data_IF_213804964868
#
_entry.id   IF_213804964868
#
_cell.length_a   1.000
_cell.length_b   1.000
_cell.length_c   1.000
_cell.angle_alpha   90.00
_cell.angle_beta   90.00
_cell.angle_gamma   90.00
#
_symmetry.space_group_name_H-M   'P 1'
#
loop_
_entity.id
_entity.type
_entity.pdbx_description
1 polymer ?
#
# COMPACT_ATOMS: atom_id res chain seq x y z
N UNK A 1 -15.61 -4.73 -8.34
CA UNK A 1 -16.15 -4.67 -7.60
C UNK A 1 -16.56 -3.65 -7.03
N UNK A 2 -17.85 -3.05 -6.44
CA UNK A 2 -18.37 -1.99 -5.86
C UNK A 2 -18.10 -2.10 -4.29
N UNK A 3 -16.98 -1.05 -4.08
CA UNK A 3 -15.93 -1.19 -2.32
C UNK A 3 -17.07 -0.74 -1.53
N UNK A 4 -17.50 -1.39 -0.16
CA UNK A 4 -18.31 -0.95 1.12
C UNK A 4 -17.98 0.52 1.32
N UNK A 5 -19.40 1.34 0.80
CA UNK A 5 -19.38 2.48 1.62
C UNK A 5 -19.06 2.54 3.33
N UNK A 6 -18.83 1.87 4.33
CA UNK A 6 -18.53 1.78 5.43
C UNK A 6 -17.33 1.39 5.64
N UNK A 7 -16.44 1.17 4.30
CA UNK A 7 -15.10 0.51 4.49
C UNK A 7 -14.39 1.86 3.99
N UNK A 8 -14.56 2.10 2.93
CA UNK A 8 -14.45 3.63 2.37
C UNK A 8 -14.10 4.82 3.47
N UNK A 9 -15.31 4.81 3.96
CA UNK A 9 -15.16 6.00 5.24
C UNK A 9 -14.22 5.84 6.46
N UNK A 10 -13.87 4.29 6.87
CA UNK A 10 -13.15 4.09 7.83
C UNK A 10 -11.97 4.06 7.38
N UNK A 11 -12.04 3.96 6.31
CA UNK A 11 -10.35 4.00 5.48
C UNK A 11 -9.73 5.28 5.34
N UNK A 12 -10.86 6.63 4.97
CA UNK A 12 -10.43 7.87 4.92
C UNK A 12 -10.10 8.35 6.08
N UNK A 13 -11.13 7.68 7.67
CA UNK A 13 -11.08 8.43 8.50
C UNK A 13 -9.39 8.52 9.16
N UNK A 14 -9.13 7.04 8.95
CA UNK A 14 -7.44 6.40 9.48
C UNK A 14 -6.72 7.09 8.26
N UNK A 15 -6.99 7.24 7.30
CA UNK A 15 -5.16 7.51 6.85
C UNK A 15 -5.39 9.26 6.80
N UNK A 16 -6.55 10.44 6.71
CA UNK A 16 -6.38 11.61 7.50
C UNK A 16 -5.81 11.57 8.68
N UNK A 17 -5.34 10.69 9.70
CA UNK A 17 -4.27 10.81 10.69
C UNK A 17 -2.87 11.25 10.04
N UNK A 18 -2.68 10.42 8.70
CA UNK A 18 -1.13 10.69 8.54
C UNK A 18 -0.97 11.34 7.53
N UNK A 19 -2.25 12.31 6.92
CA UNK A 19 -1.72 13.26 6.29
C UNK A 19 -3.52 13.74 5.51
N UNK A 20 -3.28 14.68 4.65
CA UNK A 20 -4.10 15.82 3.72
C UNK A 20 -5.15 14.43 3.17
N UNK A 21 -6.67 14.27 2.93
CA UNK A 21 -7.46 13.39 1.82
C UNK A 21 -8.46 14.47 1.50
N UNK A 22 -8.38 14.22 0.55
CA UNK A 22 -9.26 14.74 -0.64
C UNK A 22 -10.21 14.28 -1.70
N UNK A 23 -11.46 14.12 -1.80
CA UNK A 23 -12.47 13.60 -2.63
C UNK A 23 -11.70 14.12 -3.94
N UNK A 24 -11.17 13.36 -4.92
CA UNK A 24 -10.57 13.31 -6.57
C UNK A 24 -11.76 12.24 -7.68
N UNK A 25 -11.99 12.98 -8.77
CA UNK A 25 -12.57 13.03 -9.48
C UNK A 25 -12.12 12.01 -10.48
N UNK A 26 -12.50 11.31 -11.24
CA UNK A 26 -11.73 10.07 -12.15
C UNK A 26 -11.59 10.99 -13.60
N UNK A 27 -11.76 12.24 -13.61
CA UNK A 27 -11.25 13.08 -14.93
C UNK A 27 -9.77 13.43 -14.49
N UNK A 28 -9.46 13.73 -12.94
CA UNK A 28 -8.00 13.67 -13.33
C UNK A 28 -7.06 12.72 -13.30
N UNK A 29 -7.24 11.64 -13.68
CA UNK A 29 -6.62 10.53 -14.16
C UNK A 29 -6.00 10.55 -15.66
N UNK A 30 -4.77 10.60 -15.78
CA UNK A 30 -4.43 11.08 -17.12
C UNK A 30 -4.26 9.90 -18.16
N UNK A 31 -4.07 8.95 -17.94
CA UNK A 31 -4.05 7.31 -18.48
C UNK A 31 -5.51 7.36 -19.84
N UNK A 32 -4.85 7.16 -20.89
CA UNK A 32 -5.95 6.74 -22.36
C UNK A 32 -6.76 6.02 -21.81
N UNK A 33 -6.14 4.83 -20.96
CA UNK A 33 -7.06 3.43 -20.31
C UNK A 33 -7.95 3.95 -19.21
N UNK A 34 -9.64 3.88 -19.43
CA UNK A 34 -9.89 4.12 -18.06
C UNK A 34 -9.19 3.25 -16.49
N UNK A 35 -9.58 4.21 -15.47
CA UNK A 35 -9.10 3.74 -14.17
C UNK A 35 -10.14 2.74 -14.07
N UNK A 36 -9.54 2.14 -13.03
CA UNK A 36 -10.38 0.83 -12.75
C UNK A 36 -11.08 1.43 -11.73
N UNK A 37 -12.64 0.64 -11.90
CA UNK A 37 -13.90 1.19 -10.94
C UNK A 37 -13.58 1.00 -9.77
N UNK A 38 -13.28 0.45 -8.88
CA UNK A 38 -12.76 0.56 -7.30
C UNK A 38 -12.04 1.28 -7.25
N UNK A 39 -11.02 1.47 -7.90
CA UNK A 39 -9.55 2.84 -8.20
C UNK A 39 -10.61 4.13 -7.80
N UNK A 40 -11.30 3.98 -8.83
CA UNK A 40 -12.51 5.18 -9.02
C UNK A 40 -13.03 5.94 -7.82
N UNK A 41 -13.57 4.50 -7.47
CA UNK A 41 -14.56 4.47 -6.08
C UNK A 41 -13.80 4.89 -4.88
N UNK A 42 -12.21 4.72 -4.57
CA UNK A 42 -11.09 4.96 -3.70
C UNK A 42 -11.22 6.01 -3.51
N UNK A 43 -10.80 6.75 -4.91
CA UNK A 43 -10.13 8.41 -4.90
C UNK A 43 -11.16 9.14 -4.65
N UNK A 44 -12.89 8.72 -5.36
CA UNK A 44 -13.84 9.71 -4.97
C UNK A 44 -14.23 9.60 -3.60
N UNK A 45 -13.86 8.63 -3.05
CA UNK A 45 -14.52 8.80 -1.55
C UNK A 45 -13.11 8.89 -0.34
N UNK A 46 -12.32 8.30 -0.55
CA UNK A 46 -11.08 7.86 0.35
C UNK A 46 -10.00 9.33 0.05
N UNK A 47 -9.42 9.26 -1.21
CA UNK A 47 -8.49 10.21 -2.10
C UNK A 47 -7.67 10.94 -0.68
N UNK A 48 -6.14 10.05 -1.28
CA UNK A 48 -5.30 10.56 -0.69
C UNK A 48 -4.92 11.70 -1.47
N UNK A 49 -3.62 12.75 -0.60
CA UNK A 49 -2.89 13.82 -1.43
C UNK A 49 -1.68 13.93 -0.69
N UNK A 50 -1.31 12.96 -1.69
CA UNK A 50 0.59 12.40 -0.89
C UNK A 50 0.68 12.17 0.56
N UNK A 51 -0.08 11.12 0.98
CA UNK A 51 0.09 10.75 2.29
C UNK A 51 1.31 9.99 2.59
N UNK A 52 2.00 10.27 3.13
CA UNK A 52 3.34 9.34 4.03
C UNK A 52 2.88 8.79 5.37
N UNK A 53 3.06 7.59 5.39
CA UNK A 53 3.06 6.77 6.67
C UNK A 53 4.04 6.91 7.06
N UNK A 54 4.97 6.97 8.21
CA UNK A 54 5.89 6.25 8.85
C UNK A 54 5.90 4.98 9.98
N UNK A 55 7.20 4.41 9.18
CA UNK A 55 7.19 2.60 9.26
C UNK A 55 8.70 2.46 9.33
N UNK A 56 8.77 1.36 9.78
CA UNK A 56 10.14 0.60 10.08
C UNK A 56 10.87 1.02 8.48
N UNK A 57 11.66 1.36 8.09
CA UNK A 57 12.59 1.70 7.30
C UNK A 57 12.15 3.04 6.77
N UNK A 58 11.94 2.98 5.05
CA UNK A 58 10.99 3.98 4.47
C UNK A 58 9.75 3.95 4.55
N UNK A 59 9.09 5.28 4.82
CA UNK A 59 7.88 5.32 4.90
C UNK A 59 6.74 4.86 3.56
N UNK A 60 5.32 4.47 3.94
CA UNK A 60 4.79 4.58 2.79
C UNK A 60 3.93 5.16 2.16
N UNK A 61 4.13 5.38 0.71
CA UNK A 61 3.55 6.31 -0.10
C UNK A 61 2.48 6.20 -0.85
N UNK A 62 1.04 6.52 -0.51
CA UNK A 62 0.00 6.99 -1.44
C UNK A 62 -0.17 7.91 -2.12
N UNK A 63 -0.23 7.82 -3.60
CA UNK A 63 -0.36 8.82 -4.63
C UNK A 63 -1.64 9.12 -4.76
N UNK A 64 -1.60 10.59 -4.93
CA UNK A 64 -2.89 10.89 -5.70
C UNK A 64 -3.25 10.66 -6.75
N UNK A 65 -4.48 10.95 -6.92
CA UNK A 65 -5.38 10.98 -8.31
C UNK A 65 -4.39 11.28 -9.90
N UNK A 66 -4.27 12.69 -9.52
CA UNK A 66 -3.53 13.21 -10.56
C UNK A 66 -1.99 12.75 -10.80
N UNK A 67 -1.55 12.53 -9.76
CA UNK A 67 -0.20 11.53 -10.02
C UNK A 67 0.08 10.65 -10.36
N UNK A 68 -0.63 9.59 -10.43
CA UNK A 68 -1.10 8.56 -10.06
C UNK A 68 -0.52 7.80 -11.06
N UNK A 69 -0.64 8.70 -12.64
CA UNK A 69 -0.10 7.81 -13.84
C UNK A 69 1.30 8.27 -13.84
N UNK A 70 1.62 9.31 -13.16
CA UNK A 70 3.17 9.46 -13.75
C UNK A 70 4.01 8.67 -12.47
N UNK A 71 3.54 8.23 -11.44
CA UNK A 71 3.90 7.65 -10.51
C UNK A 71 4.47 5.98 -10.97
N UNK A 72 3.49 5.54 -12.41
CA UNK A 72 3.86 4.38 -12.86
C UNK A 72 5.07 4.39 -13.95
N UNK A 73 5.87 5.18 -13.96
CA UNK A 73 7.34 5.34 -14.36
C UNK A 73 8.31 4.82 -13.82
N UNK A 74 9.01 3.73 -13.75
CA UNK A 74 9.81 2.42 -13.70
C UNK A 74 9.10 1.50 -13.17
N UNK A 75 8.24 1.79 -13.22
CA UNK A 75 7.12 0.09 -12.76
C UNK A 75 6.17 -0.67 -14.44
N UNK A 76 5.55 0.37 -14.67
CA UNK A 76 4.94 0.45 -16.04
C UNK A 76 6.13 0.80 -17.46
N UNK A 77 6.65 1.96 -16.94
CA UNK A 77 7.36 2.24 -18.40
C UNK A 77 8.77 2.50 -17.76
N UNK A 78 9.46 2.95 -18.79
CA UNK A 78 11.02 3.32 -18.10
C UNK A 78 11.08 5.01 -17.88
N UNK A 79 11.33 5.44 -16.85
CA UNK A 79 11.60 7.00 -16.68
C UNK A 79 12.64 7.68 -17.86
N UNK A 80 13.45 6.45 -18.62
CA UNK A 80 14.55 7.59 -19.42
C UNK A 80 14.16 7.58 -20.58
N UNK A 81 13.07 6.23 -21.35
CA UNK A 81 12.65 6.75 -22.96
C UNK A 81 11.19 6.76 -22.90
N UNK A 82 10.35 6.38 -21.83
CA UNK A 82 9.11 6.27 -21.93
C UNK A 82 8.49 4.69 -22.80
N UNK A 83 9.43 4.23 -22.72
CA UNK A 83 8.95 2.50 -23.53
C UNK A 83 8.10 1.89 -22.43
N UNK A 84 6.92 1.45 -22.66
CA UNK A 84 6.46 0.16 -21.47
C UNK A 84 7.71 -1.02 -21.59
N UNK A 85 7.40 -1.65 -19.94
CA UNK A 85 8.60 -2.42 -19.67
C UNK A 85 7.60 -3.90 -20.07
N UNK A 86 8.71 -4.79 -21.11
CA UNK A 86 7.87 -5.87 -21.38
C UNK A 86 6.86 -7.15 -20.64
N UNK A 87 7.38 -6.80 -18.91
CA UNK A 87 7.40 -7.90 -18.28
C UNK A 87 6.12 -6.99 -17.00
N UNK A 88 5.64 -6.04 -17.59
CA UNK A 88 4.50 -5.18 -16.87
C UNK A 88 3.42 -5.77 -17.43
N UNK A 89 2.14 -6.11 -16.43
CA UNK A 89 0.92 -6.80 -16.83
C UNK A 89 0.43 -5.70 -16.93
N UNK A 90 -0.58 -5.03 -18.09
CA UNK A 90 -1.38 -3.87 -18.43
C UNK A 90 -2.50 -4.07 -17.39
N UNK A 91 -2.92 -5.20 -16.92
CA UNK A 91 -3.70 -5.07 -15.42
C UNK A 91 -3.17 -4.60 -14.22
N UNK A 92 -2.18 -4.05 -14.04
CA UNK A 92 -1.90 -3.57 -12.78
C UNK A 92 -1.17 -2.32 -13.18
N UNK A 93 -1.72 -1.69 -11.64
CA UNK A 93 -1.28 -0.07 -11.45
C UNK A 93 -0.64 -0.44 -10.16
N UNK A 94 0.30 0.44 -10.43
CA UNK A 94 0.86 0.98 -8.58
C UNK A 94 0.12 1.93 -7.49
N UNK A 95 -0.38 2.01 -6.70
CA UNK A 95 -1.33 2.59 -6.22
C UNK A 95 -0.48 3.03 -4.46
N UNK A 96 0.15 2.62 -4.28
CA UNK A 96 1.64 2.88 -2.83
C UNK A 96 2.65 2.02 -3.21
N UNK A 97 3.81 2.82 -2.35
CA UNK A 97 5.04 2.13 -2.44
C UNK A 97 5.68 2.26 -1.01
N UNK A 98 6.19 1.42 -0.72
CA UNK A 98 7.50 1.62 0.37
C UNK A 98 8.50 1.88 -0.12
N UNK A 99 9.13 3.08 -0.40
CA UNK A 99 10.30 2.99 -1.15
C UNK A 99 10.73 2.65 -2.90
N UNK A 100 11.17 1.76 -2.92
CA UNK A 100 10.79 1.28 -4.45
C UNK A 100 10.11 0.51 -4.94
N UNK A 101 9.67 -0.55 -3.58
CA UNK A 101 8.62 -1.53 -3.86
C UNK A 101 7.21 -1.19 -3.60
N UNK A 102 6.48 -1.83 -4.90
CA UNK A 102 5.09 -1.31 -5.31
C UNK A 102 4.25 -2.32 -4.53
N UNK A 103 2.93 -1.79 -4.16
CA UNK A 103 1.80 -2.22 -3.88
C UNK A 103 1.23 -1.74 -5.08
N UNK A 104 0.63 -2.92 -5.69
CA UNK A 104 -0.14 -3.00 -6.96
C UNK A 104 -1.57 -3.47 -7.35
N UNK A 105 -1.98 -2.46 -7.61
CA UNK A 105 -3.66 -2.87 -7.99
C UNK A 105 -4.01 -3.96 -8.99
N UNK A 106 -4.50 -4.90 -9.14
CA UNK A 106 -4.88 -5.38 -10.35
C UNK A 106 -6.16 -5.82 -10.19
N UNK A 107 -6.43 -5.02 -11.93
CA UNK A 107 -7.83 -4.63 -11.94
C UNK A 107 -9.01 -5.51 -12.17
N UNK A 108 -7.92 -6.88 -12.65
CA UNK A 108 -9.38 -8.35 -13.06
C UNK A 108 -9.79 -9.00 -11.85
N UNK A 109 -8.83 -8.61 -10.80
CA UNK A 109 -9.12 -9.22 -9.12
C UNK A 109 -9.85 -8.04 -8.48
N UNK A 110 -9.73 -6.86 -8.65
CA UNK A 110 -9.54 -5.63 -7.35
C UNK A 110 -8.44 -5.75 -6.42
N UNK A 111 -7.78 -7.13 -6.29
CA UNK A 111 -6.41 -6.75 -5.27
C UNK A 111 -5.33 -6.30 -5.48
N UNK A 112 -5.01 -6.37 -4.13
CA UNK A 112 -3.76 -5.55 -4.72
C UNK A 112 -2.82 -6.51 -3.69
N UNK A 113 -1.93 -6.32 -4.86
CA UNK A 113 0.00 -7.41 -4.84
C UNK A 113 0.72 -6.68 -4.20
N UNK A 114 1.53 -7.45 -3.76
CA UNK A 114 2.61 -6.85 -2.67
C UNK A 114 4.24 -7.54 -3.76
N UNK A 115 5.29 -6.40 -4.55
CA UNK A 115 6.38 -7.05 -4.68
C UNK A 115 7.44 -6.57 -3.89
N UNK A 116 7.63 -6.70 -2.20
CA UNK A 116 8.61 -6.62 -1.72
C UNK A 116 9.70 -7.86 -1.89
N UNK A 117 10.91 -7.82 -2.07
CA UNK A 117 12.24 -8.45 -2.52
C UNK A 117 13.24 -7.89 -1.83
N UNK A 118 14.29 -9.11 -0.96
CA UNK A 118 15.41 -8.17 -0.61
C UNK A 118 16.48 -7.98 -2.13
N UNK A 119 16.24 -8.72 -2.91
CA UNK A 119 16.60 -8.28 -4.23
C UNK A 119 16.16 -7.47 -5.04
N UNK A 120 15.18 -6.66 -4.62
CA UNK A 120 14.23 -5.86 -5.62
C UNK A 120 13.09 -6.43 -6.14
N UNK A 121 11.66 -5.41 -6.70
CA UNK A 121 10.90 -5.93 -6.71
C UNK A 121 10.74 -6.35 -8.30
N UNK A 122 11.63 -6.07 -8.93
CA UNK A 122 11.64 -6.66 -10.44
C UNK A 122 11.97 -8.25 -10.54
N UNK A 123 12.51 -8.63 -9.48
CA UNK A 123 12.49 -10.27 -9.63
C UNK A 123 11.22 -10.77 -8.94
N UNK A 124 11.04 -10.45 -8.67
CA UNK A 124 9.32 -11.31 -7.60
C UNK A 124 7.98 -10.74 -8.65
N UNK A 125 7.71 -10.05 -10.01
CA UNK A 125 6.97 -10.33 -10.73
C UNK A 125 6.77 -11.10 -11.51
N UNK A 126 7.26 -12.16 -11.13
CA UNK A 126 6.64 -13.57 -11.96
C UNK A 126 5.80 -14.44 -11.12
N UNK A 127 5.41 -14.18 -9.76
CA UNK A 127 4.40 -14.30 -8.87
C UNK A 127 4.76 -13.42 -7.65
N UNK A 128 3.95 -12.40 -8.05
CA UNK A 128 3.47 -11.25 -7.19
C UNK A 128 2.10 -12.01 -6.09
N UNK A 129 2.29 -11.85 -5.10
CA UNK A 129 1.32 -12.50 -3.53
C UNK A 129 0.35 -11.72 -3.64
N UNK A 130 -0.77 -11.93 -3.96
CA UNK A 130 -2.17 -11.49 -3.01
C UNK A 130 -2.34 -11.07 -1.91
N UNK A 131 -1.86 -10.05 -1.28
CA UNK A 131 -1.87 -9.71 0.27
C UNK A 131 -3.04 -9.18 0.85
N UNK A 132 -4.02 -8.04 -0.23
CA UNK A 132 -4.99 -7.78 0.29
C UNK A 132 -6.46 -7.78 -0.81
N UNK A 133 -7.67 -7.86 0.02
CA UNK A 133 -8.71 -8.24 -0.81
C UNK A 133 -9.11 -7.37 -1.48
N UNK A 134 -8.60 -5.86 -1.36
CA UNK A 134 -8.60 -4.44 -1.98
C UNK A 134 -7.68 -3.56 -1.35
N UNK A 135 -8.01 -2.14 -2.17
CA UNK A 135 -7.35 -0.96 -1.68
C UNK A 135 -7.96 -0.46 -0.58
N UNK A 136 -9.24 -0.93 -0.42
CA UNK A 136 -9.25 0.15 1.25
C UNK A 136 -8.50 -1.64 2.31
N UNK A 137 -8.94 -2.40 2.16
CA UNK A 137 -7.63 -3.18 3.28
C UNK A 137 -6.50 -2.96 3.59
N UNK A 138 -5.76 -2.66 1.98
CA UNK A 138 -4.42 -2.30 1.95
C UNK A 138 -4.52 -0.79 2.62
N UNK A 139 -4.86 0.52 2.75
CA UNK A 139 -4.72 1.51 3.62
C UNK A 139 -5.16 1.15 4.72
N UNK A 140 -6.43 0.65 5.13
CA UNK A 140 -6.37 0.32 6.75
C UNK A 140 -5.24 -0.51 7.07
N UNK A 141 -4.67 -1.34 6.64
CA UNK A 141 -3.54 -2.29 7.10
C UNK A 141 -2.12 -1.61 7.27
N UNK A 142 -1.94 -0.57 6.18
CA UNK A 142 -0.42 0.42 6.08
C UNK A 142 -0.91 1.85 7.21
N UNK A 143 -2.38 2.09 7.45
CA UNK A 143 -2.70 2.85 8.70
C UNK A 143 -2.53 2.31 9.93
N UNK A 144 -2.83 0.76 10.04
CA UNK A 144 -3.02 0.16 11.90
C UNK A 144 -0.88 -0.41 11.20
N UNK A 145 -0.24 -0.56 10.63
CA UNK A 145 1.35 -0.42 10.81
C UNK A 145 1.76 1.04 10.95
N UNK A 146 1.47 2.05 10.78
CA UNK A 146 1.40 3.67 10.91
C UNK A 146 1.64 4.06 12.56
N UNK A 147 0.02 3.95 12.64
CA UNK A 147 -0.05 3.89 14.14
C UNK A 147 0.43 3.17 15.31
N UNK A 148 0.73 1.81 14.82
CA UNK A 148 1.53 0.84 15.86
C UNK A 148 3.32 1.52 16.44
N UNK A 149 3.73 2.01 15.14
CA UNK A 149 4.79 2.35 14.65
C UNK A 149 5.03 4.08 15.27
N UNK A 150 3.99 4.84 15.32
CA UNK A 150 3.74 6.07 15.75
C UNK A 150 3.96 6.20 17.32
N UNK A 151 2.76 5.00 17.98
CA UNK A 151 2.73 4.94 19.46
C UNK A 151 3.64 4.28 20.28
N UNK A 152 5.30 4.19 19.60
CA UNK A 152 5.76 3.68 19.98
C UNK A 152 6.93 4.97 20.59
N UNK A 153 6.96 5.53 21.69
CA UNK A 153 8.24 6.45 21.85
C UNK A 153 9.80 5.79 21.51
N UNK A 154 10.03 4.45 21.81
CA UNK A 154 10.83 4.12 21.58
C UNK A 154 11.51 2.52 20.67
N UNK A 155 11.26 2.48 19.28
CA UNK A 155 10.94 1.45 18.73
C UNK A 155 11.94 0.13 18.50
N UNK A 156 13.41 0.84 18.84
CA UNK A 156 14.44 0.39 18.80
C UNK A 156 15.29 -0.05 20.38
N UNK A 157 15.50 -1.02 20.37
CA UNK A 157 16.61 -1.48 21.32
C UNK A 157 17.93 -0.70 21.41
N UNK A 158 18.95 -1.09 22.13
CA UNK A 158 19.94 -0.14 21.96
C UNK A 158 21.30 -1.18 21.11
N UNK A 159 20.76 -2.09 20.64
CA UNK A 159 21.41 -2.89 19.75
C UNK A 159 20.50 -2.83 18.35
N UNK A 160 19.79 -1.69 18.18
CA UNK A 160 19.33 -1.67 16.58
C UNK A 160 17.94 -2.49 16.48
N UNK A 161 17.98 -3.80 16.78
CA UNK A 161 17.10 -4.61 17.16
C UNK A 161 15.44 -3.66 17.06
N UNK A 162 14.09 -3.70 16.31
CA UNK A 162 12.57 -4.07 16.85
C UNK A 162 12.47 -4.61 17.63
N UNK A 163 11.93 -3.47 19.12
CA UNK A 163 11.46 -3.72 20.30
C UNK A 163 10.20 -4.73 20.05
N UNK A 164 9.92 -6.03 20.69
CA UNK A 164 9.20 -6.71 20.69
C UNK A 164 7.60 -6.45 20.69
N UNK A 165 7.66 -5.66 21.35
CA UNK A 165 6.29 -4.97 21.82
C UNK A 165 5.72 -3.81 20.46
N UNK A 166 6.62 -3.52 19.77
CA UNK A 166 6.12 -2.91 18.50
C UNK A 166 5.66 -3.61 17.21
N UNK A 167 6.74 -4.84 17.46
CA UNK A 167 6.25 -6.19 16.19
C UNK A 167 4.73 -6.59 16.56
N UNK A 168 4.82 -7.19 17.97
CA UNK A 168 3.47 -7.35 18.77
C UNK A 168 2.46 -6.30 17.98
N UNK A 169 2.41 -5.26 18.33
CA UNK A 169 1.79 -3.75 18.46
C UNK A 169 0.95 -3.84 16.48
N UNK A 170 1.96 -3.90 15.51
CA UNK A 170 1.78 -4.01 14.25
C UNK A 170 1.19 -5.49 13.98
N UNK A 171 1.86 -6.61 14.69
CA UNK A 171 0.88 -7.66 14.22
C UNK A 171 -0.88 -7.78 14.97
N UNK A 172 -1.34 -7.11 16.00
CA UNK A 172 -2.24 -7.02 16.28
C UNK A 172 -3.12 -5.96 15.59
N UNK A 173 -2.73 -5.05 15.24
CA UNK A 173 -3.02 -4.09 14.32
C UNK A 173 -3.19 -4.74 13.20
N UNK A 174 -2.97 -5.37 12.32
CA UNK A 174 -2.62 -6.15 10.86
C UNK A 174 -3.95 -7.05 11.22
N UNK A 175 -4.11 -7.65 12.27
CA UNK A 175 -4.65 -9.25 12.84
C UNK A 175 -6.20 -8.29 12.86
N UNK A 176 -6.49 -6.95 13.31
CA UNK A 176 -7.75 -6.50 13.37
C UNK A 176 -8.29 -6.21 12.02
N UNK A 177 -7.18 -5.66 11.30
CA UNK A 177 -7.71 -5.27 9.67
C UNK A 177 -7.88 -6.58 9.00
N UNK A 178 -7.12 -7.63 8.73
CA UNK A 178 -7.39 -8.76 8.20
C UNK A 178 -8.08 -9.61 8.30
N UNK A 179 -8.48 -9.57 9.57
CA UNK A 179 -9.20 -10.79 10.85
C UNK A 179 -8.97 -11.61 10.80
N UNK A 180 -7.40 -12.03 10.97
CA UNK A 180 -6.81 -13.52 11.52
C UNK A 180 -5.40 -13.16 11.18
N UNK A 181 -4.38 -13.56 12.49
CA UNK A 181 -3.28 -13.72 12.17
C UNK A 181 -2.61 -14.30 11.15
N UNK A 182 -2.32 -15.42 11.08
CA UNK A 182 -2.58 -16.40 10.10
C UNK A 182 -2.36 -15.28 8.60
N UNK A 183 -3.05 -14.55 8.44
CA UNK A 183 -2.49 -13.61 7.28
C UNK A 183 -1.44 -12.29 7.66
N UNK A 184 -1.55 -11.75 8.75
CA UNK A 184 -1.06 -10.42 9.77
C UNK A 184 0.48 -10.65 9.70
N UNK A 185 0.78 -12.03 10.47
CA UNK A 185 2.50 -12.36 11.12
C UNK A 185 2.89 -12.60 9.32
N UNK A 186 2.72 -13.10 8.28
CA UNK A 186 3.45 -13.21 7.24
C UNK A 186 3.66 -11.64 6.81
N UNK A 187 2.65 -11.07 6.95
CA UNK A 187 2.73 -9.84 6.15
C UNK A 187 3.49 -8.70 6.90
N UNK A 188 3.35 -8.73 7.97
CA UNK A 188 4.33 -7.93 8.96
C UNK A 188 5.39 -8.26 8.93
N UNK A 189 5.91 -9.42 8.66
CA UNK A 189 7.37 -9.70 7.85
C UNK A 189 7.55 -9.48 6.62
N UNK A 190 6.94 -9.71 5.78
CA UNK A 190 7.09 -8.95 4.71
C UNK A 190 7.86 -7.53 4.82
N UNK A 191 6.95 -6.86 5.78
CA UNK A 191 7.16 -4.99 6.03
C UNK A 191 8.31 -5.10 6.80
N UNK A 192 9.39 -6.44 7.30
CA UNK A 192 10.52 -5.98 7.89
C UNK A 192 10.43 -5.88 9.11
N UNK A 193 9.62 -6.56 9.95
CA UNK A 193 9.34 -6.90 11.56
C UNK A 193 9.35 -8.00 11.95
N UNK A 194 10.40 -8.10 12.88
CA UNK A 194 10.78 -9.76 12.92
C UNK A 194 9.80 -10.42 13.25
N UNK A 195 9.96 -11.93 13.47
CA UNK A 195 8.51 -13.02 14.24
C UNK A 195 8.67 -12.33 15.33
N UNK A 196 7.40 -12.38 15.55
CA UNK A 196 6.66 -12.40 17.34
C UNK A 196 7.26 -13.47 18.00
N UNK A 197 7.85 -13.54 19.18
CA UNK A 197 8.45 -14.39 19.95
C UNK A 197 7.95 -15.48 20.77
#
# INVERSE_FOLDING_TARGET
MVLDPHGLATARAALAVFGPVQRQEPIEWAAEEPLAPDLADFYRHVGPEWVEIDTLGLPFLLFPLERLWDEQAGYRWSRRTGALLADWDEDWTVVATQGADPFIHQASTDRVLMALGEDGWEDRLDEPVPVFTDVVEMTLALCAVGAAWAGADEPFTPDWHVRPEVTDAVVAGLTGVLGTAERAVPLARSLGYPAAG
#
